data_IF_977889666559
#
_entry.id   IF_977889666559
#
_cell.length_a   1.000
_cell.length_b   1.000
_cell.length_c   1.000
_cell.angle_alpha   90.00
_cell.angle_beta   90.00
_cell.angle_gamma   90.00
#
_symmetry.space_group_name_H-M   'P 1'
#
loop_
_entity.id
_entity.type
_entity.pdbx_description
1 polymer ?
#
# COMPACT_ATOMS: atom_id res chain seq x y z
N UNK A 1 57.56 77.06 -13.23
CA UNK A 1 57.71 75.87 -14.12
C UNK A 1 56.83 74.63 -13.17
N UNK A 2 56.14 74.39 -14.08
CA UNK A 2 55.17 73.07 -13.71
C UNK A 2 55.57 72.30 -12.97
N UNK A 3 55.13 70.95 -12.22
CA UNK A 3 54.10 70.90 -12.18
C UNK A 3 54.03 69.63 -11.23
N UNK A 4 51.93 69.83 -10.55
CA UNK A 4 51.98 68.25 -10.17
C UNK A 4 52.03 67.52 -8.91
N UNK A 5 51.21 68.38 -7.74
CA UNK A 5 50.12 67.31 -6.99
C UNK A 5 50.05 65.81 -7.88
N UNK A 6 50.55 64.42 -6.94
CA UNK A 6 49.68 63.34 -7.14
C UNK A 6 49.73 62.77 -5.84
N UNK A 7 48.59 62.22 -5.17
CA UNK A 7 47.68 61.65 -3.98
C UNK A 7 48.64 59.99 -4.15
N UNK A 8 48.87 59.64 -2.88
CA UNK A 8 48.63 58.72 -2.54
C UNK A 8 48.49 58.13 -0.99
N UNK A 9 47.01 57.91 -1.20
CA UNK A 9 46.55 56.67 0.01
C UNK A 9 47.11 55.83 0.69
N UNK A 10 47.10 55.90 2.09
CA UNK A 10 47.22 54.03 2.72
C UNK A 10 46.24 54.06 3.00
N UNK A 11 45.66 52.34 2.05
CA UNK A 11 44.90 51.45 2.56
C UNK A 11 45.35 50.26 3.87
N UNK A 12 44.88 51.05 5.02
CA UNK A 12 44.84 50.02 5.99
C UNK A 12 44.16 49.00 5.47
N UNK A 13 44.38 47.43 5.78
CA UNK A 13 44.13 46.48 5.44
C UNK A 13 43.49 46.26 7.11
N UNK A 14 42.45 46.01 7.02
CA UNK A 14 41.06 45.52 8.28
C UNK A 14 41.65 44.61 8.58
N UNK A 15 42.06 43.73 8.98
CA UNK A 15 42.04 42.38 9.40
C UNK A 15 40.42 41.78 10.51
N UNK A 16 39.83 41.26 9.28
CA UNK A 16 38.42 40.68 9.72
C UNK A 16 38.06 40.08 10.81
N UNK A 17 38.03 40.81 12.08
CA UNK A 17 38.06 39.38 12.98
C UNK A 17 37.07 38.05 12.94
N UNK A 18 37.43 37.20 12.87
CA UNK A 18 36.25 36.28 12.47
C UNK A 18 35.01 35.90 13.62
N UNK A 19 33.71 36.28 12.69
CA UNK A 19 32.26 36.18 13.39
C UNK A 19 32.76 35.11 14.94
N UNK A 20 31.89 35.22 15.71
CA UNK A 20 31.44 34.19 16.56
C UNK A 20 30.16 33.75 16.31
N UNK A 21 30.45 32.53 16.06
CA UNK A 21 28.92 31.87 15.77
C UNK A 21 27.77 31.98 16.86
N UNK A 22 26.92 32.39 16.75
CA UNK A 22 26.39 32.45 17.97
C UNK A 22 25.66 30.35 18.02
N UNK A 23 26.06 30.21 19.14
CA UNK A 23 25.87 29.02 19.51
C UNK A 23 24.13 29.04 19.57
N UNK A 24 23.07 29.14 18.69
CA UNK A 24 21.78 28.29 19.11
C UNK A 24 21.55 27.27 19.02
N UNK A 25 21.65 26.94 20.25
CA UNK A 25 21.04 25.78 21.16
C UNK A 25 19.75 25.93 21.01
N UNK A 26 19.52 25.56 19.62
CA UNK A 26 17.86 25.20 18.98
C UNK A 26 17.58 23.75 19.78
N UNK A 27 16.72 23.69 20.87
CA UNK A 27 16.70 22.56 21.55
C UNK A 27 16.07 21.69 20.41
N UNK A 28 16.49 20.83 19.63
CA UNK A 28 15.58 19.81 18.72
C UNK A 28 15.09 19.31 19.66
N UNK A 29 13.84 19.86 20.00
CA UNK A 29 12.71 19.39 20.82
C UNK A 29 12.82 17.82 20.87
N UNK A 30 13.31 16.84 21.19
CA UNK A 30 12.96 15.59 21.13
C UNK A 30 11.34 15.17 20.49
N UNK A 31 11.00 14.97 19.34
CA UNK A 31 10.01 14.54 18.67
C UNK A 31 9.10 13.54 19.97
N UNK A 32 8.01 14.32 20.39
CA UNK A 32 7.22 13.73 21.58
C UNK A 32 6.98 12.43 20.86
N UNK A 33 6.58 11.38 22.12
CA UNK A 33 6.93 9.91 21.74
C UNK A 33 5.59 9.75 20.81
N UNK A 34 5.95 8.91 19.76
CA UNK A 34 5.03 8.67 18.66
C UNK A 34 3.65 8.43 19.62
N UNK A 35 2.20 8.90 19.23
CA UNK A 35 1.33 8.15 20.00
C UNK A 35 0.89 6.95 19.88
N UNK A 36 0.09 6.63 21.27
CA UNK A 36 0.30 5.06 21.41
C UNK A 36 0.34 3.86 20.44
N UNK A 37 -0.77 4.39 19.18
CA UNK A 37 -0.96 3.68 17.90
C UNK A 37 0.68 3.47 17.14
N UNK A 38 1.68 4.13 16.97
CA UNK A 38 2.63 4.42 16.62
C UNK A 38 3.33 3.14 17.18
N UNK A 39 3.07 2.31 18.20
CA UNK A 39 4.03 1.15 19.09
C UNK A 39 3.87 0.19 18.35
N UNK A 40 3.40 -0.33 17.56
CA UNK A 40 2.60 -1.34 16.59
C UNK A 40 3.73 -1.41 15.32
N UNK A 41 4.29 0.00 15.17
CA UNK A 41 5.43 -0.02 13.79
C UNK A 41 6.67 -0.73 14.28
N UNK A 42 6.52 -2.39 14.88
CA UNK A 42 7.92 -2.71 15.56
C UNK A 42 9.33 -3.34 14.44
N UNK A 43 8.63 -2.91 13.04
CA UNK A 43 9.23 -3.55 11.47
C UNK A 43 9.80 -2.72 10.63
N UNK A 44 9.22 -1.13 11.08
CA UNK A 44 9.47 -0.46 10.63
C UNK A 44 10.75 0.19 9.77
N UNK A 45 11.81 0.18 10.72
CA UNK A 45 12.99 0.38 10.37
C UNK A 45 13.56 -0.77 10.76
N UNK A 46 15.30 -1.25 9.92
CA UNK A 46 16.11 -2.37 10.59
C UNK A 46 16.61 -2.22 12.03
N UNK A 47 16.53 -0.95 12.84
CA UNK A 47 16.78 -0.87 14.04
C UNK A 47 15.70 -0.99 14.78
N UNK A 48 14.36 -0.88 14.13
CA UNK A 48 13.12 -1.36 15.20
C UNK A 48 13.33 -2.71 15.76
N UNK A 49 12.79 -3.16 16.92
CA UNK A 49 12.94 -4.11 17.66
C UNK A 49 12.54 -5.80 16.95
N UNK A 50 12.32 -5.48 15.70
CA UNK A 50 11.89 -6.75 15.08
C UNK A 50 12.05 -6.17 13.08
N UNK A 51 13.00 -5.36 13.51
CA UNK A 51 13.50 -5.08 12.24
C UNK A 51 14.21 -6.07 11.12
N UNK A 52 14.71 -7.18 12.05
CA UNK A 52 14.88 -8.81 11.11
C UNK A 52 13.91 -9.25 10.45
N UNK A 53 12.66 -9.12 10.73
CA UNK A 53 11.27 -9.57 9.92
C UNK A 53 10.68 -8.46 9.18
N UNK A 54 11.48 -7.03 8.59
CA UNK A 54 11.21 -6.41 7.75
C UNK A 54 11.01 -7.01 6.32
N UNK A 55 11.96 -7.69 5.67
CA UNK A 55 12.05 -8.37 4.45
C UNK A 55 10.43 -9.28 4.44
N UNK A 56 10.45 -10.09 5.47
CA UNK A 56 9.24 -11.16 5.59
C UNK A 56 7.73 -10.29 5.49
N UNK A 57 7.79 -8.48 5.60
CA UNK A 57 6.82 -8.04 6.09
C UNK A 57 6.79 -7.12 5.10
N UNK A 58 7.73 -7.04 3.95
CA UNK A 58 7.78 -6.76 2.61
C UNK A 58 7.46 -7.90 1.35
N UNK A 59 7.70 -9.06 1.94
CA UNK A 59 7.11 -10.18 0.81
C UNK A 59 5.86 -10.25 0.95
N UNK A 60 5.23 -10.04 1.93
CA UNK A 60 3.56 -9.80 2.68
C UNK A 60 2.93 -9.33 1.94
N UNK A 61 3.53 -7.73 1.81
CA UNK A 61 2.73 -6.68 0.96
C UNK A 61 2.86 -7.43 -0.06
N UNK A 62 4.06 -7.25 -0.87
CA UNK A 62 4.07 -7.62 -2.37
C UNK A 62 3.45 -8.74 -2.78
N UNK A 63 3.09 -9.94 -2.00
CA UNK A 63 2.25 -11.10 -2.13
C UNK A 63 0.51 -10.59 -2.38
N UNK A 64 0.39 -9.72 -1.99
CA UNK A 64 -1.29 -9.16 -2.22
C UNK A 64 -1.46 -7.95 -2.50
N UNK A 65 -0.17 -7.44 -3.66
CA UNK A 65 -0.37 -6.61 -4.20
C UNK A 65 -1.23 -6.73 -5.95
N UNK A 66 -2.13 -5.67 -5.95
CA UNK A 66 -3.26 -5.67 -6.59
C UNK A 66 -2.83 -5.92 -8.34
N UNK A 67 -1.72 -5.30 -8.38
CA UNK A 67 -1.32 -5.80 -9.85
C UNK A 67 -0.96 -7.53 -10.30
N UNK A 68 -0.47 -7.86 -8.92
CA UNK A 68 0.29 -9.32 -9.48
C UNK A 68 -1.22 -9.89 -9.69
N UNK A 69 -2.12 -9.63 -8.88
CA UNK A 69 -3.44 -10.55 -8.75
C UNK A 69 -4.20 -10.08 -9.98
N UNK A 70 -4.22 -8.93 -10.49
CA UNK A 70 -4.54 -8.74 -11.81
C UNK A 70 -4.06 -9.48 -13.12
N UNK A 71 -2.93 -9.14 -13.31
CA UNK A 71 -1.98 -10.15 -13.87
C UNK A 71 -2.31 -11.70 -13.79
N UNK A 72 -2.33 -12.36 -12.59
CA UNK A 72 -2.39 -13.82 -12.68
C UNK A 72 -4.02 -14.48 -12.67
N UNK A 73 -4.59 -13.60 -12.78
CA UNK A 73 -6.39 -13.94 -12.63
C UNK A 73 -6.53 -13.35 -14.67
N UNK A 74 -6.16 -12.26 -15.41
CA UNK A 74 -6.26 -12.38 -16.89
C UNK A 74 -5.22 -13.69 -17.13
N UNK A 75 -4.52 -13.79 -17.02
CA UNK A 75 -3.26 -15.44 -17.06
C UNK A 75 -4.02 -16.59 -16.89
N UNK A 76 -4.96 -16.40 -15.80
CA UNK A 76 -5.72 -17.87 -15.86
C UNK A 76 -7.08 -17.77 -16.31
N UNK A 77 -7.45 -16.80 -17.32
CA UNK A 77 -8.66 -16.57 -17.89
C UNK A 77 -8.09 -17.19 -19.47
N UNK A 78 -6.82 -16.52 -19.95
CA UNK A 78 -6.72 -16.74 -21.12
C UNK A 78 -6.23 -18.19 -21.10
N UNK A 79 -5.97 -19.57 -20.16
CA UNK A 79 -5.24 -20.69 -20.18
C UNK A 79 -6.87 -21.51 -19.54
N UNK A 80 -7.64 -21.62 -19.00
CA UNK A 80 -8.84 -22.37 -18.15
C UNK A 80 -10.13 -21.83 -19.59
N UNK A 81 -10.39 -23.40 -19.74
CA UNK A 81 -11.19 -23.59 -20.74
C UNK A 81 -12.46 -24.43 -20.31
N UNK A 82 -12.48 -24.51 -18.83
CA UNK A 82 -13.73 -25.29 -18.09
C UNK A 82 -14.57 -23.98 -17.81
N UNK A 83 -15.87 -24.11 -18.44
CA UNK A 83 -16.84 -22.75 -18.39
C UNK A 83 -16.95 -22.68 -16.85
N UNK A 84 -17.14 -23.56 -16.00
CA UNK A 84 -17.22 -23.54 -14.22
C UNK A 84 -16.24 -22.48 -13.74
N UNK A 85 -14.97 -23.29 -14.06
CA UNK A 85 -14.04 -22.09 -13.62
C UNK A 85 -13.75 -21.24 -14.62
N UNK A 86 -13.77 -20.75 -15.45
CA UNK A 86 -13.57 -19.27 -15.85
C UNK A 86 -14.76 -18.42 -15.71
N UNK A 87 -16.22 -19.39 -15.34
CA UNK A 87 -16.83 -18.23 -14.55
C UNK A 87 -16.56 -17.45 -13.11
N UNK A 88 -15.96 -18.45 -12.18
CA UNK A 88 -15.03 -18.64 -10.90
C UNK A 88 -14.13 -17.20 -11.14
N UNK A 89 -13.04 -17.03 -12.41
CA UNK A 89 -11.95 -16.82 -12.41
C UNK A 89 -12.35 -14.95 -13.02
N UNK A 90 -13.39 -15.46 -13.59
CA UNK A 90 -13.84 -14.10 -14.43
C UNK A 90 -14.67 -13.07 -13.21
N UNK A 91 -15.20 -13.96 -12.11
CA UNK A 91 -16.20 -12.83 -11.06
C UNK A 91 -15.11 -12.32 -9.90
N UNK A 92 -14.26 -13.28 -9.83
CA UNK A 92 -12.86 -12.94 -9.23
C UNK A 92 -11.85 -11.72 -9.79
N UNK A 93 -11.54 -11.84 -11.20
CA UNK A 93 -11.00 -10.46 -11.81
C UNK A 93 -12.06 -8.69 -11.57
N UNK A 94 -13.34 -9.38 -11.80
CA UNK A 94 -14.29 -8.25 -11.74
C UNK A 94 -13.99 -7.86 -10.08
N UNK A 95 -14.17 -8.86 -9.22
CA UNK A 95 -13.83 -8.18 -7.96
C UNK A 95 -13.04 -7.43 -7.71
N UNK A 96 -11.67 -8.05 -7.93
CA UNK A 96 -10.19 -7.23 -7.84
C UNK A 96 -10.60 -5.90 -8.31
N UNK A 97 -10.89 -5.81 -9.49
CA UNK A 97 -10.89 -4.12 -10.42
C UNK A 97 -11.85 -3.55 -9.50
N UNK A 98 -13.06 -4.55 -9.08
CA UNK A 98 -14.22 -3.78 -8.11
C UNK A 98 -13.78 -3.12 -6.58
N UNK A 99 -12.45 -3.69 -5.72
CA UNK A 99 -12.09 -3.64 -4.65
C UNK A 99 -10.88 -2.29 -4.88
N UNK A 100 -10.33 -2.21 -6.23
CA UNK A 100 -9.48 -1.10 -6.18
C UNK A 100 -9.76 -0.13 -6.56
N UNK A 101 -11.39 0.37 -7.68
CA UNK A 101 -12.05 1.06 -7.40
C UNK A 101 -12.76 2.24 -6.10
N UNK A 102 -12.98 0.94 -5.20
CA UNK A 102 -13.72 1.10 -4.04
C UNK A 102 -13.28 1.67 -3.13
N UNK A 103 -11.56 1.20 -2.82
CA UNK A 103 -10.56 1.29 -2.05
C UNK A 103 -10.02 2.94 -2.63
N UNK A 104 -9.89 3.16 -3.58
CA UNK A 104 -9.40 4.46 -4.57
C UNK A 104 -10.93 5.52 -4.17
N UNK A 105 -11.42 5.30 -3.98
CA UNK A 105 -13.30 6.00 -3.61
C UNK A 105 -12.72 6.30 -2.60
N UNK A 106 -12.81 5.71 -1.61
CA UNK A 106 -12.82 5.70 -0.31
C UNK A 106 -11.37 6.76 0.11
N UNK A 107 -10.53 6.22 -0.27
CA UNK A 107 -9.30 7.19 0.07
C UNK A 107 -9.15 8.40 -0.32
N UNK A 108 -10.12 8.85 -1.02
CA UNK A 108 -10.32 10.19 -1.94
C UNK A 108 -11.35 10.99 -1.21
N UNK A 109 -12.27 9.91 -1.02
CA UNK A 109 -13.26 10.73 0.34
C UNK A 109 -12.80 11.43 1.36
N UNK A 110 -12.04 10.39 2.59
CA UNK A 110 -11.74 10.53 3.69
C UNK A 110 -10.53 10.92 4.27
N UNK A 111 -9.41 10.76 2.98
CA UNK A 111 -7.95 11.35 3.01
C UNK A 111 -7.50 11.73 3.86
N UNK A 112 -7.35 10.62 5.19
CA UNK A 112 -6.76 10.23 6.25
C UNK A 112 -4.88 9.98 6.30
N UNK A 113 -4.48 10.85 7.16
CA UNK A 113 -3.14 10.86 7.14
C UNK A 113 -2.37 9.18 7.41
N UNK A 114 -1.67 9.01 6.83
CA UNK A 114 -0.75 7.74 6.98
C UNK A 114 0.09 8.39 8.45
N UNK A 115 0.81 6.78 9.52
CA UNK A 115 1.47 6.96 10.45
C UNK A 115 2.81 7.35 10.09
N UNK A 116 3.74 8.38 10.77
CA UNK A 116 4.68 9.24 10.31
C UNK A 116 5.75 8.25 10.53
N UNK A 117 5.58 7.16 10.57
CA UNK A 117 6.92 6.16 10.80
C UNK A 117 8.13 5.96 9.84
N UNK A 118 7.26 6.26 8.32
CA UNK A 118 8.09 5.43 7.56
C UNK A 118 8.11 6.30 6.06
N UNK A 119 8.41 7.89 5.75
CA UNK A 119 8.36 8.72 4.88
C UNK A 119 9.56 8.11 3.86
N UNK A 120 10.78 7.03 4.01
CA UNK A 120 11.58 7.24 3.31
C UNK A 120 11.52 5.68 2.28
N UNK A 121 10.71 5.22 2.13
CA UNK A 121 10.09 4.44 1.99
C UNK A 121 9.22 4.20 0.92
N UNK A 122 8.22 5.30 1.25
CA UNK A 122 7.04 5.86 0.69
C UNK A 122 7.26 6.91 -0.47
N UNK A 123 8.52 7.14 -0.91
CA UNK A 123 9.07 8.50 -1.98
C UNK A 123 8.24 7.89 -3.40
N UNK A 124 8.24 6.89 -3.87
CA UNK A 124 7.62 5.99 -4.85
C UNK A 124 6.17 6.40 -5.36
N UNK A 125 5.73 6.45 -4.19
CA UNK A 125 4.38 6.14 -4.38
C UNK A 125 3.34 7.21 -4.96
N UNK A 126 2.46 6.62 -5.64
CA UNK A 126 1.43 7.31 -6.67
C UNK A 126 0.55 8.34 -5.36
N UNK A 127 -0.03 9.91 -5.82
CA UNK A 127 -0.46 10.54 -5.03
C UNK A 127 -1.72 10.13 -4.04
N UNK A 128 -2.28 9.33 -4.98
CA UNK A 128 -3.88 8.25 -3.84
C UNK A 128 -3.25 7.92 -3.20
N UNK A 129 -1.88 6.74 -3.07
CA UNK A 129 -1.46 6.55 -1.97
C UNK A 129 -0.61 6.90 -1.13
N UNK A 130 -0.70 8.06 -0.55
CA UNK A 130 -0.44 9.02 -0.08
C UNK A 130 -1.53 8.81 1.63
N UNK A 131 -2.64 8.38 1.38
CA UNK A 131 -4.16 8.00 1.96
C UNK A 131 -4.02 6.65 2.92
N UNK A 132 -4.08 6.65 4.37
CA UNK A 132 -3.65 5.50 5.28
C UNK A 132 -5.57 4.62 4.93
N UNK A 133 -6.91 5.69 5.01
CA UNK A 133 -7.91 4.91 5.03
C UNK A 133 -8.55 4.51 3.73
N UNK A 134 -9.20 3.24 3.46
CA UNK A 134 -8.96 2.10 4.35
C UNK A 134 -7.63 1.35 3.96
N UNK A 135 -6.99 0.33 4.94
CA UNK A 135 -6.06 -0.24 4.38
C UNK A 135 -6.36 -1.35 2.78
N UNK A 136 -5.74 -0.80 1.90
CA UNK A 136 -6.59 -1.78 0.92
C UNK A 136 -5.77 -3.30 0.16
N UNK A 137 -4.90 -3.53 1.22
CA UNK A 137 -3.92 -4.39 1.64
C UNK A 137 -5.13 -5.23 2.38
N UNK A 138 -5.39 -4.89 3.61
CA UNK A 138 -6.64 -5.64 4.38
C UNK A 138 -7.37 -6.04 3.55
N UNK A 139 -7.84 -4.79 2.86
CA UNK A 139 -9.50 -5.36 2.35
C UNK A 139 -9.45 -6.61 1.27
N UNK A 140 -8.29 -6.14 0.05
CA UNK A 140 -8.14 -7.93 -0.89
C UNK A 140 -7.46 -8.87 0.24
N UNK A 141 -7.42 -8.88 1.13
CA UNK A 141 -6.80 -10.09 1.78
C UNK A 141 -7.60 -10.45 2.07
N UNK A 142 -8.89 -10.30 2.75
CA UNK A 142 -9.39 -10.57 3.18
C UNK A 142 -10.87 -11.18 2.47
N UNK A 143 -11.01 -9.98 1.13
CA UNK A 143 -11.74 -10.78 -0.22
C UNK A 143 -11.34 -11.58 -0.72
N UNK A 144 -10.16 -11.94 -0.85
CA UNK A 144 -9.35 -12.86 -1.39
C UNK A 144 -9.53 -14.39 -0.34
N UNK A 145 -9.61 -14.27 0.91
CA UNK A 145 -9.77 -15.54 1.54
C UNK A 145 -10.90 -15.81 1.47
N UNK A 146 -12.02 -14.99 1.62
CA UNK A 146 -13.49 -15.51 1.22
C UNK A 146 -13.73 -15.77 0.41
N UNK A 147 -13.44 -15.11 -0.56
CA UNK A 147 -13.62 -15.96 -2.67
C UNK A 147 -13.41 -17.01 -1.96
N UNK A 148 -12.09 -17.46 -2.31
CA UNK A 148 -11.14 -18.61 -2.50
C UNK A 148 -12.45 -20.08 -1.19
N UNK A 149 -12.76 -19.48 -0.17
CA UNK A 149 -13.31 -20.40 0.76
C UNK A 149 -14.81 -20.97 0.27
N UNK A 150 -15.44 -19.99 -0.10
CA UNK A 150 -16.16 -20.42 -0.91
C UNK A 150 -16.66 -20.19 -2.37
N UNK A 151 -16.43 -20.41 -3.15
CA UNK A 151 -16.16 -20.25 -4.50
C UNK A 151 -15.36 -21.58 -5.27
N UNK A 152 -14.18 -21.97 -4.12
CA UNK A 152 -13.71 -22.94 -4.49
C UNK A 152 -13.58 -24.66 -4.07
N UNK A 153 -14.28 -25.54 -4.77
CA UNK A 153 -14.73 -26.49 -3.69
C UNK A 153 -13.14 -27.59 -3.59
N UNK A 154 -13.36 -28.26 -2.03
CA UNK A 154 -12.60 -29.06 -1.96
C UNK A 154 -10.89 -29.21 -1.33
N UNK A 155 -11.37 -27.48 -0.99
CA UNK A 155 -9.57 -26.95 -0.65
C UNK A 155 -9.68 -26.45 0.46
N UNK A 156 -9.69 -27.72 2.16
CA UNK A 156 -9.64 -26.81 3.09
C UNK A 156 -7.94 -26.93 3.44
N UNK A 157 -7.16 -27.19 3.21
CA UNK A 157 -6.03 -26.58 3.00
C UNK A 157 -5.99 -25.61 2.24
N UNK A 158 -6.49 -25.21 1.41
CA UNK A 158 -6.28 -23.77 0.87
C UNK A 158 -6.96 -22.90 1.74
N UNK A 159 -7.88 -23.40 2.73
CA UNK A 159 -8.91 -22.17 3.07
C UNK A 159 -7.96 -21.89 4.33
N UNK A 160 -7.60 -22.61 4.80
CA UNK A 160 -6.74 -22.29 6.32
C UNK A 160 -5.35 -21.65 5.95
N UNK A 161 -5.15 -22.12 4.78
CA UNK A 161 -3.88 -21.21 4.29
C UNK A 161 -4.17 -19.83 3.86
N UNK A 162 -5.04 -19.65 3.13
CA UNK A 162 -5.40 -17.99 2.69
C UNK A 162 -5.61 -17.48 3.59
N UNK A 163 -6.24 -18.04 4.61
CA UNK A 163 -6.94 -17.02 6.11
C UNK A 163 -5.86 -16.63 6.87
N UNK A 164 -5.04 -17.61 7.12
CA UNK A 164 -3.95 -17.67 7.68
C UNK A 164 -2.81 -16.84 7.25
N UNK A 165 -2.18 -16.65 6.13
CA UNK A 165 -2.13 -15.73 4.82
C UNK A 165 -2.54 -14.47 4.95
N UNK A 166 -4.06 -14.31 4.57
CA UNK A 166 -4.48 -12.73 5.03
C UNK A 166 -4.45 -11.97 6.21
N UNK A 167 -4.83 -12.70 7.52
CA UNK A 167 -3.77 -12.61 8.75
C UNK A 167 -2.76 -11.72 8.73
N UNK A 168 -1.51 -12.63 8.29
CA UNK A 168 -0.05 -12.26 8.49
C UNK A 168 0.02 -11.01 7.35
N UNK A 169 -0.60 -10.80 6.29
CA UNK A 169 -0.91 -9.69 5.45
C UNK A 169 -1.60 -8.68 6.24
N UNK A 170 -2.32 -8.47 6.97
CA UNK A 170 -3.12 -7.40 7.59
C UNK A 170 -2.11 -6.99 9.40
N UNK A 171 -1.31 -7.84 9.80
CA UNK A 171 -0.36 -7.66 11.05
C UNK A 171 0.80 -6.77 10.28
N UNK A 172 1.22 -7.26 9.16
CA UNK A 172 2.30 -7.17 8.09
C UNK A 172 2.21 -5.18 7.77
N UNK A 173 0.52 -4.65 7.71
CA UNK A 173 0.71 -3.34 7.82
C UNK A 173 0.82 -2.42 9.20
N UNK A 174 0.27 -2.95 10.34
CA UNK A 174 0.81 -2.65 11.53
C UNK A 174 2.43 -2.55 11.88
N UNK A 175 2.96 -3.43 11.56
CA UNK A 175 4.33 -4.09 11.84
C UNK A 175 5.28 -2.63 11.02
N UNK A 176 4.68 -2.57 9.77
CA UNK A 176 5.68 -1.63 8.69
C UNK A 176 5.30 -0.69 9.09
N UNK A 177 3.69 -0.57 10.37
CA UNK A 177 3.76 1.24 10.39
C UNK A 177 3.28 1.99 9.24
N UNK A 178 2.64 0.92 8.43
CA UNK A 178 1.78 1.66 7.14
C UNK A 178 0.72 2.40 7.45
N UNK A 179 0.24 1.58 8.28
CA UNK A 179 -1.11 2.05 8.61
C UNK A 179 -1.84 2.30 9.54
N UNK A 180 -2.97 2.52 9.99
CA UNK A 180 -3.76 2.62 11.41
C UNK A 180 -4.14 1.33 11.96
N UNK A 181 -4.12 1.16 13.04
CA UNK A 181 -5.05 -0.21 13.48
C UNK A 181 -6.45 -0.22 13.19
N UNK A 182 -6.68 0.85 12.92
CA UNK A 182 -8.57 1.09 12.93
C UNK A 182 -8.42 0.86 11.07
N UNK A 183 -7.71 1.53 10.08
CA UNK A 183 -7.71 1.22 8.71
C UNK A 183 -7.54 0.09 8.10
N UNK A 184 -6.46 -0.65 9.06
CA UNK A 184 -6.79 -2.49 8.89
C UNK A 184 -8.24 -3.05 9.05
N UNK A 185 -8.42 -2.79 10.28
CA UNK A 185 -9.90 -3.17 10.49
C UNK A 185 -10.82 -3.11 9.65
N UNK A 186 -11.39 -1.76 9.23
CA UNK A 186 -12.61 -1.11 8.63
C UNK A 186 -11.87 -1.87 7.04
N UNK A 187 -10.52 -2.32 6.65
CA UNK A 187 -10.46 -2.64 5.49
C UNK A 187 -10.82 -4.48 5.66
N UNK A 188 -10.66 -4.94 6.44
CA UNK A 188 -11.09 -6.83 6.69
C UNK A 188 -12.72 -6.23 6.07
N UNK A 189 -13.21 -5.30 7.13
CA UNK A 189 -14.64 -5.32 7.09
C UNK A 189 -15.10 -4.95 5.99
N UNK A 190 -14.93 -3.68 5.11
CA UNK A 190 -14.98 -3.55 3.71
C UNK A 190 -14.41 -5.05 2.69
N UNK A 191 -13.66 -5.85 2.60
CA UNK A 191 -13.31 -7.20 2.15
C UNK A 191 -14.22 -7.78 2.26
N UNK A 192 -14.77 -7.79 3.56
CA UNK A 192 -15.99 -9.29 3.94
C UNK A 192 -17.32 -8.66 2.94
N UNK A 193 -17.36 -7.37 2.93
CA UNK A 193 -18.55 -6.60 2.23
C UNK A 193 -18.85 -6.56 0.82
N UNK A 194 -17.67 -6.99 0.37
CA UNK A 194 -17.05 -6.23 -0.76
C UNK A 194 -17.45 -7.86 -1.81
N UNK A 195 -17.07 -9.02 -1.12
CA UNK A 195 -17.37 -10.22 -1.19
C UNK A 195 -18.99 -10.65 -1.68
N UNK A 196 -19.95 -10.20 -0.50
CA UNK A 196 -21.33 -10.19 -0.50
C UNK A 196 -21.68 -9.92 -1.64
N UNK A 197 -21.44 -7.87 -1.70
CA UNK A 197 -21.91 -7.49 -3.05
C UNK A 197 -21.40 -8.15 -4.07
N UNK A 198 -20.42 -8.53 -4.30
CA UNK A 198 -20.09 -9.59 -5.43
C UNK A 198 -20.70 -10.83 -6.00
N UNK A 199 -21.23 -11.51 -4.52
CA UNK A 199 -21.97 -12.70 -4.68
C UNK A 199 -23.23 -12.16 -5.11
N UNK A 200 -23.76 -10.86 -4.52
CA UNK A 200 -25.30 -10.51 -5.05
C UNK A 200 -24.91 -9.78 -6.57
N UNK A 201 -23.81 -9.36 -6.77
CA UNK A 201 -23.60 -9.30 -8.67
C UNK A 201 -23.17 -9.96 -9.32
N UNK A 202 -23.15 -11.52 -8.54
CA UNK A 202 -22.51 -12.47 -9.56
C UNK A 202 -22.90 -13.06 -10.71
N UNK A 203 -22.01 -12.65 -11.86
CA UNK A 203 -22.38 -12.91 -13.33
C UNK A 203 -22.09 -14.51 -13.68
N UNK A 204 -23.62 -15.01 -14.09
CA UNK A 204 -23.39 -15.97 -14.40
C UNK A 204 -22.44 -16.31 -15.74
N UNK A 205 -22.26 -18.49 -15.96
CA UNK A 205 -21.70 -18.53 -17.16
C UNK A 205 -22.01 -18.06 -18.39
N UNK A 206 -23.13 -17.98 -19.00
CA UNK A 206 -23.86 -17.15 -20.24
C UNK A 206 -23.29 -16.03 -20.34
N UNK A 207 -23.27 -15.07 -19.46
CA UNK A 207 -22.70 -13.83 -19.93
C UNK A 207 -21.07 -13.46 -19.58
N UNK A 208 -20.85 -14.38 -18.78
CA UNK A 208 -19.27 -15.01 -18.70
C UNK A 208 -19.22 -15.51 -20.96
N UNK A 209 -19.36 -16.25 -21.17
CA UNK A 209 -19.20 -16.50 -22.52
C UNK A 209 -19.49 -15.44 -23.02
N UNK A 210 -20.72 -14.68 -23.21
CA UNK A 210 -20.96 -13.55 -24.21
C UNK A 210 -19.90 -12.50 -24.31
N UNK A 211 -19.77 -12.18 -22.86
CA UNK A 211 -18.75 -11.21 -22.98
C UNK A 211 -17.43 -11.01 -23.46
N UNK A 212 -17.16 -13.01 -23.16
CA UNK A 212 -15.42 -13.12 -23.26
C UNK A 212 -15.41 -13.92 -24.74
N UNK A 213 -16.50 -13.87 -25.70
CA UNK A 213 -16.40 -14.72 -27.15
C UNK A 213 -15.52 -14.12 -28.17
N UNK A 214 -15.18 -12.64 -27.98
CA UNK A 214 -14.57 -11.74 -28.83
C UNK A 214 -13.21 -11.42 -28.30
N UNK A 215 -12.61 -12.12 -27.47
CA UNK A 215 -11.07 -12.18 -27.07
C UNK A 215 -10.96 -13.20 -26.69
N UNK A 216 -11.64 -14.46 -26.38
CA UNK A 216 -11.27 -16.09 -26.17
C UNK A 216 -11.96 -17.10 -27.64
N UNK A 217 -12.69 -16.20 -28.44
CA UNK A 217 -13.53 -17.12 -29.52
C UNK A 217 -14.41 -18.42 -29.23
N UNK A 218 -14.80 -19.23 -29.77
CA UNK A 218 -16.02 -19.87 -28.85
C UNK A 218 -15.57 -21.08 -28.10
N UNK A 219 -14.26 -20.88 -27.56
CA UNK A 219 -13.41 -21.92 -26.44
C UNK A 219 -14.28 -21.72 -25.41
N UNK A 220 -15.18 -21.00 -25.05
CA UNK A 220 -15.99 -20.88 -23.66
C UNK A 220 -17.35 -21.12 -23.48
#
# INVERSE_FOLDING_TARGET
MSTESSVRERTSVREKKPAEVPNDKTKVKEPSPPPEWNQLALCATNDAPLGILRPIMIVLEISCHGLLWIVATITMLMCIHKANHVEIVFNLFFGLIFDILLVCLIKWLVQRQRPSANYMDMVATSKVDQYSFPSGHATRACYLAIFIAKQVPDTRKLIVFTYTWAAFVCFSRLLLGRHHFTDVLCGCIIGVLEFYVLEMLWISQSTCSFILSPLLGELV
#
